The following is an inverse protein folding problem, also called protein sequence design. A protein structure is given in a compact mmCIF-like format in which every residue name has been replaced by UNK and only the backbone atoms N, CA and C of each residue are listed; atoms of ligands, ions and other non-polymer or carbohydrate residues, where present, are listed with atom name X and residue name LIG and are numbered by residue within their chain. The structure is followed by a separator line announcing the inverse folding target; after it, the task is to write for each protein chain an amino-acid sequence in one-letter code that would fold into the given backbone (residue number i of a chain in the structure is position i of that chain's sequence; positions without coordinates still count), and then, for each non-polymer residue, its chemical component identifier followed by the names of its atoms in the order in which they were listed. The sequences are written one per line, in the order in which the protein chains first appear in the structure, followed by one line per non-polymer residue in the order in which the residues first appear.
data_IF_320867459005
#
_entry.id   IF_320867459005
#
_cell.length_a   1.000
_cell.length_b   1.000
_cell.length_c   1.000
_cell.angle_alpha   90.00
_cell.angle_beta   90.00
_cell.angle_gamma   90.00
#
_symmetry.space_group_name_H-M   'P 1'
#
loop_
_entity.id
_entity.type
_entity.pdbx_description
1 polymer ?
#
# COMPACT_ATOMS: atom_id res chain seq x y z
N UNK A 1 4.27 -4.76 -8.21
CA UNK A 1 3.42 -3.51 -8.75
C UNK A 1 3.39 -2.99 -7.63
N UNK A 2 2.30 -1.52 -7.87
CA UNK A 2 1.96 -0.55 -6.92
C UNK A 2 0.97 -1.11 -5.81
N UNK A 3 1.20 -0.85 -4.58
CA UNK A 3 0.03 -0.49 -3.56
C UNK A 3 0.59 0.33 -2.51
N UNK A 4 -1.23 0.76 -2.57
CA UNK A 4 -1.17 1.60 -1.75
C UNK A 4 -2.33 1.50 -0.42
N UNK A 5 -1.48 1.60 0.76
CA UNK A 5 -2.44 1.26 1.89
C UNK A 5 -2.21 2.70 2.53
N UNK A 6 -4.16 3.14 2.87
CA UNK A 6 -4.47 4.22 3.79
C UNK A 6 -4.65 3.85 4.41
N UNK A 7 -4.93 4.71 5.74
CA UNK A 7 -5.11 4.38 7.57
C UNK A 7 -6.06 5.72 7.61
N UNK A 8 -6.84 5.13 9.00
CA UNK A 8 -7.13 6.65 9.23
C UNK A 8 -6.19 7.46 10.05
N UNK A 9 -6.87 8.85 10.15
CA UNK A 9 -5.85 9.61 10.80
C UNK A 9 -5.76 9.83 12.39
N UNK A 10 -6.49 8.87 12.86
CA UNK A 10 -6.69 8.39 14.68
C UNK A 10 -6.03 7.40 14.77
N UNK A 11 -5.64 5.89 13.46
CA UNK A 11 -4.61 5.17 14.23
C UNK A 11 -3.49 5.25 14.99
N UNK A 12 -3.81 4.57 16.27
CA UNK A 12 -2.64 4.64 17.24
C UNK A 12 -1.43 4.04 16.37
N UNK A 13 -0.05 5.01 16.76
CA UNK A 13 1.28 5.26 16.38
C UNK A 13 2.16 3.84 16.01
N UNK A 14 1.43 2.99 17.28
CA UNK A 14 2.00 1.68 17.15
C UNK A 14 1.19 0.87 15.63
N UNK A 15 0.34 0.73 15.35
CA UNK A 15 -0.30 0.25 14.06
C UNK A 15 0.11 1.02 12.85
N UNK A 16 0.68 2.92 12.54
CA UNK A 16 0.96 3.05 11.99
C UNK A 16 2.74 2.67 11.71
N UNK A 17 2.94 1.93 12.46
CA UNK A 17 4.58 1.92 12.63
C UNK A 17 4.74 0.04 11.54
N UNK A 18 3.51 -0.93 11.84
CA UNK A 18 2.96 -1.90 11.18
C UNK A 18 2.83 -1.38 9.72
N UNK A 19 2.20 -0.60 9.66
CA UNK A 19 1.89 -0.03 8.18
C UNK A 19 3.35 0.40 7.22
N UNK A 20 4.11 1.36 8.26
CA UNK A 20 4.79 1.84 7.87
C UNK A 20 6.08 0.79 6.98
N UNK A 21 6.23 -0.18 8.15
CA UNK A 21 6.99 -1.48 7.95
C UNK A 21 6.87 -2.06 6.40
N UNK A 22 5.64 -2.44 5.91
CA UNK A 22 4.62 -2.92 4.58
C UNK A 22 5.69 -2.08 3.42
N UNK A 23 5.98 -0.37 4.16
CA UNK A 23 6.67 0.77 2.70
C UNK A 23 7.80 0.41 2.79
N UNK A 24 8.37 0.10 4.01
CA UNK A 24 9.85 -0.37 3.84
C UNK A 24 10.24 -1.30 3.60
N UNK A 25 9.67 -2.18 3.57
CA UNK A 25 9.88 -3.67 3.04
C UNK A 25 9.54 -4.20 1.22
N UNK A 26 8.47 -3.41 1.11
CA UNK A 26 8.09 -3.59 -0.26
C UNK A 26 8.71 -2.32 -1.21
N UNK A 27 8.51 -2.95 -2.67
CA UNK A 27 9.32 -1.93 -3.53
C UNK A 27 8.56 -0.65 -4.14
N UNK A 28 7.26 -0.94 -3.85
CA UNK A 28 6.35 -0.36 -4.47
C UNK A 28 5.09 0.31 -3.81
N UNK A 29 5.44 0.01 -2.49
CA UNK A 29 4.74 0.26 -1.00
C UNK A 29 4.31 1.71 -0.71
N UNK A 30 3.35 2.24 -0.78
CA UNK A 30 3.10 3.64 -0.42
C UNK A 30 2.18 3.77 1.05
N UNK A 31 2.16 4.24 2.17
CA UNK A 31 1.50 4.40 2.83
C UNK A 31 1.02 5.95 3.13
N UNK A 32 -0.25 6.08 3.40
CA UNK A 32 -0.72 7.10 3.44
C UNK A 32 -1.52 7.85 4.28
N UNK A 33 -1.50 8.75 5.24
CA UNK A 33 -3.47 8.88 6.05
C UNK A 33 -4.27 9.80 5.08
N UNK A 34 -5.72 9.12 5.66
CA UNK A 34 -6.56 9.82 4.67
C UNK A 34 -7.63 9.52 5.98
N UNK A 35 -8.63 10.70 5.83
CA UNK A 35 -9.85 10.89 6.48
C UNK A 35 -10.97 10.37 5.69
N UNK A 36 -12.16 10.06 6.33
CA UNK A 36 -13.43 9.36 5.95
C UNK A 36 -13.32 8.33 4.69
N UNK A 37 -12.53 7.56 5.65
CA UNK A 37 -12.16 5.72 5.00
C UNK A 37 -13.14 4.97 5.53
N UNK A 38 -13.86 3.95 4.60
CA UNK A 38 -14.88 3.33 5.37
C UNK A 38 -14.53 2.37 6.37
N UNK A 39 -13.51 1.82 6.17
CA UNK A 39 -12.60 0.94 7.42
C UNK A 39 -11.38 1.97 7.69
N UNK A 40 -10.80 1.26 9.29
CA UNK A 40 -9.81 1.69 9.44
C UNK A 40 -8.18 2.27 8.70
N UNK A 41 -8.69 0.33 8.05
CA UNK A 41 -7.24 0.61 6.69
C UNK A 41 -7.61 0.04 5.56
N UNK A 42 -7.48 0.62 4.22
CA UNK A 42 -7.72 0.06 3.25
C UNK A 42 -6.25 0.32 2.10
N UNK A 43 -6.44 -1.03 1.85
CA UNK A 43 -4.86 -1.50 0.84
C UNK A 43 -5.63 -1.30 -0.49
N UNK A 44 -5.50 -0.69 -1.50
CA UNK A 44 -5.55 -0.73 -3.04
C UNK A 44 -4.59 -0.76 -3.87
N UNK A 45 -4.81 -1.66 -4.77
CA UNK A 45 -3.85 -1.85 -6.12
C UNK A 45 -4.10 -1.87 -7.61
N UNK A 46 -4.35 -1.65 -8.61
CA UNK A 46 -4.66 -1.91 -10.31
C UNK A 46 -6.05 -1.92 -10.13
N UNK A 47 -7.16 -1.06 -9.22
CA UNK A 47 -8.31 -1.21 -9.38
C UNK A 47 -8.99 -2.00 -8.36
N UNK A 48 -7.93 -3.15 -7.40
CA UNK A 48 -8.91 -3.70 -6.00
C UNK A 48 -8.62 -2.85 -5.11
N UNK A 49 -9.37 -2.84 -4.54
CA UNK A 49 -9.35 -2.50 -2.97
C UNK A 49 -9.90 -3.46 -1.94
N UNK A 50 -9.23 -3.54 -0.44
CA UNK A 50 -9.60 -4.52 0.22
C UNK A 50 -9.21 -3.85 1.60
N UNK A 51 -10.70 -3.91 1.99
CA UNK A 51 -11.18 -3.00 3.31
C UNK A 51 -10.61 -3.96 4.68
N UNK A 52 -9.75 -2.97 5.60
CA UNK A 52 -9.62 -3.69 7.15
C UNK A 52 -9.80 -3.17 8.24
N UNK A 53 -10.14 -4.18 9.29
CA UNK A 53 -10.35 -3.47 10.11
C UNK A 53 -9.14 -3.30 11.06
N UNK A 54 -7.89 -3.99 10.89
CA UNK A 54 -6.67 -3.98 11.60
C UNK A 54 -5.95 -4.18 10.90
N UNK A 55 -4.76 -3.80 11.13
CA UNK A 55 -3.54 -3.57 10.70
C UNK A 55 -2.55 -4.72 10.82
N UNK A 56 -2.83 -5.88 11.44
CA UNK A 56 -2.43 -7.21 11.83
C UNK A 56 -3.24 -8.50 10.79
N UNK A 57 -3.97 -7.52 10.00
CA UNK A 57 -4.60 -9.00 9.54
C UNK A 57 -4.48 -9.27 8.50
N UNK A 58 -4.29 -11.11 8.80
CA UNK A 58 -3.05 -12.06 7.31
C UNK A 58 -3.63 -11.29 6.14
N UNK A 59 -4.71 -10.69 5.51
CA UNK A 59 -5.11 -10.27 4.05
C UNK A 59 -4.42 -9.25 3.43
N UNK A 60 -3.97 -8.46 5.00
CA UNK A 60 -3.21 -7.21 4.54
C UNK A 60 -1.88 -7.79 3.82
N UNK A 61 -1.14 -8.62 4.59
CA UNK A 61 0.30 -9.23 4.27
C UNK A 61 0.21 -9.79 3.07
N UNK A 62 -0.62 -10.51 2.77
CA UNK A 62 -1.19 -11.43 1.23
C UNK A 62 -1.44 -10.47 0.55
N UNK A 63 -2.31 -9.37 0.45
CA UNK A 63 -2.60 -8.26 -0.84
C UNK A 63 -1.32 -7.89 -1.17
N UNK A 64 -0.33 -7.43 -0.28
CA UNK A 64 0.95 -6.85 -0.43
C UNK A 64 1.58 -7.46 -0.77
N UNK A 65 2.12 -9.08 -0.99
CA UNK A 65 2.40 -9.78 -1.43
C UNK A 65 2.30 -10.24 -2.76
N UNK A 66 1.04 -10.08 -2.79
CA UNK A 66 0.58 -10.29 -4.09
C UNK A 66 1.03 -9.49 -5.62
N UNK A 67 0.64 -8.19 -5.29
CA UNK A 67 0.33 -6.97 -5.91
C UNK A 67 1.97 -6.59 -5.93
N UNK A 68 2.88 -6.71 -4.81
CA UNK A 68 4.53 -6.15 -4.56
C UNK A 68 5.18 -7.08 -5.11
N UNK A 69 5.23 -8.36 -5.87
CA UNK A 69 6.19 -9.21 -6.28
C UNK A 69 5.30 -9.89 -7.52
N UNK A 70 3.65 -9.90 -7.58
CA UNK A 70 3.23 -10.51 -8.10
C UNK A 70 3.13 -10.66 -9.78
N UNK A 71 3.41 -11.98 -10.61
CA UNK A 71 3.70 -12.05 -12.30
C UNK A 71 2.61 -11.13 -12.82
N UNK A 72 1.40 -10.41 -11.96
CA UNK A 72 0.00 -9.97 -12.52
C UNK A 72 -0.43 -9.00 -12.77
N UNK A 73 1.18 -8.02 -12.13
CA UNK A 73 1.09 -6.64 -12.56
C UNK A 73 1.25 -6.65 -13.55
N UNK A 74 0.24 -5.48 -14.74
CA UNK A 74 1.01 -4.99 -16.38
C UNK A 74 2.37 -4.72 -16.33
N UNK A 75 3.19 -4.51 -15.24
CA UNK A 75 4.47 -3.98 -15.86
C UNK A 75 5.61 -5.90 -15.00
N UNK A 76 5.16 -6.69 -16.20
CA UNK A 76 6.88 -7.70 -15.90
C UNK A 76 7.10 -6.51 -17.54
N UNK A 77 8.69 -6.65 -16.58
CA UNK A 77 9.74 -5.81 -17.01
C UNK A 77 10.02 -3.97 -17.33
N UNK A 78 8.87 -3.23 -16.75
CA UNK A 78 9.09 -1.98 -16.80
C UNK A 78 9.38 -1.38 -14.96
N UNK A 79 10.32 -0.91 -14.86
CA UNK A 79 10.55 -0.38 -13.45
C UNK A 79 10.21 1.06 -13.68
N UNK A 80 9.45 1.77 -12.60
CA UNK A 80 9.48 3.09 -12.40
C UNK A 80 10.30 4.27 -12.43
N UNK A 81 11.58 3.64 -12.41
CA UNK A 81 12.98 4.36 -11.91
C UNK A 81 13.47 5.34 -12.45
N UNK A 82 12.30 6.09 -13.58
CA UNK A 82 12.85 7.44 -14.68
C UNK A 82 11.82 8.52 -14.56
N UNK A 83 11.38 8.35 -13.26
CA UNK A 83 9.98 9.92 -13.04
C UNK A 83 11.28 11.14 -12.88
N UNK A 84 11.83 11.54 -13.60
CA UNK A 84 12.40 13.22 -13.26
C UNK A 84 11.81 14.13 -12.83
N UNK A 85 11.54 14.52 -11.75
CA UNK A 85 10.96 16.09 -11.90
C UNK A 85 11.19 16.77 -12.64
N UNK A 86 11.01 17.26 -14.19
CA UNK A 86 11.00 18.32 -14.68
C UNK A 86 9.59 19.09 -14.47
N UNK A 87 10.35 20.58 -13.32
CA UNK A 87 8.74 21.34 -13.64
C UNK A 87 9.72 22.38 -14.17
N UNK A 88 8.97 23.56 -15.29
CA UNK A 88 9.40 24.19 -15.94
C UNK A 88 8.45 25.50 -15.22
#
# INVERSE_FOLDING_TARGET
GAVWITHAADLPAADVAILQQFAETGKEVLVSPFSGLPAPVVASAWGKQLQLDSVTDPRLAQFVGYFDDGPQTPEIDTPCAQGTDATD
#
